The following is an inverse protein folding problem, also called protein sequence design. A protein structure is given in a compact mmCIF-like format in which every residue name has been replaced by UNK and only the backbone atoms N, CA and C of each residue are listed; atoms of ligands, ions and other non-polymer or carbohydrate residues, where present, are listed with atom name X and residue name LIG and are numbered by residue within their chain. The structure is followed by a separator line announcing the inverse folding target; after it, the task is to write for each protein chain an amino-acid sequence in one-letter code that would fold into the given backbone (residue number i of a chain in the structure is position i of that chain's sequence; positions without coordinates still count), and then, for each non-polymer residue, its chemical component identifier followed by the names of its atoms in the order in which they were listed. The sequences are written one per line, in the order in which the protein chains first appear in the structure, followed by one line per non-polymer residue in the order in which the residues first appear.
data_IF_775256710485
#
_entry.id   IF_775256710485
#
_cell.length_a   1.000
_cell.length_b   1.000
_cell.length_c   1.000
_cell.angle_alpha   90.00
_cell.angle_beta   90.00
_cell.angle_gamma   90.00
#
_symmetry.space_group_name_H-M   'P 1'
#
loop_
_entity.id
_entity.type
_entity.pdbx_description
1 polymer ?
#
# COMPACT_ATOMS: atom_id res chain seq x y z
N UNK A 1 -26.04 16.86 -5.06
CA UNK A 1 -24.64 17.06 -4.46
C UNK A 1 -23.79 15.90 -5.15
N UNK A 2 -22.61 15.78 -5.60
CA UNK A 2 -22.23 14.73 -5.78
C UNK A 2 -21.67 14.56 -4.13
N UNK A 3 -21.39 12.99 -3.93
CA UNK A 3 -21.05 12.97 -2.78
C UNK A 3 -19.46 12.86 -2.86
N UNK A 4 -19.38 13.97 -1.69
CA UNK A 4 -17.32 14.39 -1.86
C UNK A 4 -16.67 13.36 -0.76
N UNK A 5 -17.41 12.74 -0.17
CA UNK A 5 -16.91 11.10 0.55
C UNK A 5 -17.29 9.71 0.27
N UNK A 6 -16.28 8.94 0.05
CA UNK A 6 -16.79 7.84 -0.41
C UNK A 6 -17.13 7.16 1.66
N UNK A 7 -16.77 7.52 2.63
CA UNK A 7 -17.17 7.16 3.65
C UNK A 7 -17.54 8.49 4.76
N UNK A 8 -18.77 8.43 5.70
CA UNK A 8 -19.32 8.93 6.51
C UNK A 8 -19.04 8.50 7.78
N UNK A 9 -19.21 10.16 8.63
CA UNK A 9 -19.27 9.47 10.26
C UNK A 9 -20.33 8.49 10.65
N UNK A 10 -21.32 8.62 9.74
CA UNK A 10 -22.48 7.47 10.38
C UNK A 10 -22.17 6.11 9.92
N UNK A 11 -21.24 5.85 9.23
CA UNK A 11 -20.71 4.48 8.44
C UNK A 11 -19.73 3.88 9.30
N UNK A 12 -19.11 4.46 10.56
CA UNK A 12 -18.74 3.65 11.49
C UNK A 12 -19.37 3.78 12.79
N UNK A 13 -17.96 2.62 13.33
CA UNK A 13 -18.37 1.47 14.46
C UNK A 13 -18.53 2.95 15.79
N UNK A 14 -19.54 2.91 16.52
CA UNK A 14 -19.98 3.77 18.04
C UNK A 14 -18.54 4.29 18.68
N UNK A 15 -17.91 2.74 18.66
CA UNK A 15 -16.67 3.38 19.77
C UNK A 15 -15.33 4.33 18.86
N UNK A 16 -15.50 3.84 17.10
CA UNK A 16 -14.46 5.02 16.27
C UNK A 16 -15.10 6.68 16.76
N UNK A 17 -16.54 6.44 16.22
CA UNK A 17 -17.21 7.87 16.10
C UNK A 17 -17.13 8.39 17.29
N UNK A 18 -16.38 8.04 18.43
CA UNK A 18 -16.61 8.95 19.72
C UNK A 18 -14.97 9.40 20.09
N UNK A 19 -14.12 8.92 18.95
CA UNK A 19 -12.48 9.32 18.83
C UNK A 19 -12.77 11.04 18.72
N UNK A 20 -11.99 11.98 19.20
CA UNK A 20 -12.19 13.36 19.15
C UNK A 20 -11.12 13.89 17.81
N UNK A 21 -11.01 13.12 17.20
CA UNK A 21 -9.63 13.45 15.94
C UNK A 21 -10.95 12.75 14.44
N UNK A 22 -11.85 11.89 14.74
CA UNK A 22 -12.21 10.92 13.70
C UNK A 22 -12.97 11.63 12.73
N UNK A 23 -13.35 13.27 12.07
CA UNK A 23 -13.41 14.01 11.23
C UNK A 23 -12.37 14.24 10.58
N UNK A 24 -11.40 14.35 11.49
CA UNK A 24 -10.35 14.69 11.12
C UNK A 24 -9.15 13.45 9.96
N UNK A 25 -9.87 12.07 10.72
CA UNK A 25 -9.28 11.16 9.74
C UNK A 25 -10.04 10.58 8.94
N UNK A 26 -11.88 10.61 8.85
CA UNK A 26 -12.80 10.71 7.72
C UNK A 26 -12.03 11.52 6.61
N UNK A 27 -11.74 13.14 7.23
CA UNK A 27 -11.61 13.73 6.16
C UNK A 27 -10.39 13.51 5.45
N UNK A 28 -9.32 13.19 5.89
CA UNK A 28 -7.95 12.56 5.53
C UNK A 28 -7.96 11.58 5.12
N UNK A 29 -9.01 10.62 5.60
CA UNK A 29 -9.32 8.87 4.48
C UNK A 29 -9.24 9.39 3.07
N UNK A 30 -10.15 10.22 3.26
CA UNK A 30 -11.56 10.56 1.91
C UNK A 30 -10.17 11.59 1.37
N UNK A 31 -10.09 12.28 1.54
CA UNK A 31 -8.76 12.74 0.62
C UNK A 31 -7.60 11.96 -0.36
N UNK A 32 -7.07 11.14 0.63
CA UNK A 32 -6.19 10.30 0.53
C UNK A 32 -6.50 9.36 -0.86
N UNK A 33 -8.22 8.66 -0.58
CA UNK A 33 -9.05 7.61 -1.18
C UNK A 33 -8.93 8.28 -2.90
N UNK A 34 -9.11 9.83 -2.87
CA UNK A 34 -9.55 11.02 -3.83
C UNK A 34 -8.24 11.14 -4.75
N UNK A 35 -7.04 11.01 -4.28
CA UNK A 35 -5.77 11.23 -4.91
C UNK A 35 -5.35 9.93 -5.29
N UNK A 36 -5.60 8.60 -4.76
CA UNK A 36 -5.25 7.11 -5.06
C UNK A 36 -6.16 6.51 -6.39
N UNK A 37 -7.00 6.47 -6.01
CA UNK A 37 -8.17 6.43 -7.05
C UNK A 37 -9.55 7.05 -7.19
N UNK A 38 -9.17 8.13 -7.85
CA UNK A 38 -10.43 9.14 -8.10
C UNK A 38 -11.77 8.54 -9.10
N UNK A 39 -11.43 7.56 -9.35
CA UNK A 39 -12.77 7.21 -10.00
C UNK A 39 -13.90 6.49 -9.31
N UNK A 40 -13.16 6.62 -7.40
CA UNK A 40 -14.45 6.08 -6.74
C UNK A 40 -15.60 7.32 -7.00
N UNK A 41 -15.25 8.00 -7.03
CA UNK A 41 -15.65 9.66 -6.47
C UNK A 41 -16.56 10.53 -8.20
N UNK A 42 -16.70 9.23 -9.40
CA UNK A 42 -17.71 9.08 -10.12
C UNK A 42 -18.89 9.25 -10.45
N UNK A 43 -19.64 9.45 -10.94
CA UNK A 43 -20.83 8.63 -11.64
C UNK A 43 -20.78 7.33 -11.89
N UNK A 44 -20.10 6.80 -12.59
CA UNK A 44 -19.89 5.17 -13.34
C UNK A 44 -19.41 4.48 -12.32
N UNK A 45 -19.06 5.10 -10.98
CA UNK A 45 -18.72 3.80 -10.10
C UNK A 45 -20.28 2.89 -9.51
N UNK A 46 -19.52 1.78 -9.10
CA UNK A 46 -20.56 0.65 -8.90
C UNK A 46 -20.87 1.09 -7.47
N UNK A 47 -21.89 0.88 -6.57
CA UNK A 47 -22.48 0.13 -5.28
C UNK A 47 -21.45 -0.78 -4.82
N UNK A 48 -21.25 -1.68 -5.28
CA UNK A 48 -20.10 -2.93 -4.95
C UNK A 48 -19.18 -2.08 -4.56
N UNK A 49 -18.18 -1.30 -5.70
CA UNK A 49 -17.11 -0.59 -5.53
C UNK A 49 -16.77 0.02 -4.14
N UNK A 50 -18.62 0.91 -4.40
CA UNK A 50 -18.43 2.19 -2.96
C UNK A 50 -17.99 1.45 -1.55
N UNK A 51 -18.86 0.16 -1.61
CA UNK A 51 -18.76 -0.32 -0.17
C UNK A 51 -17.75 -1.47 -0.07
N UNK A 52 -17.43 -1.80 -0.97
CA UNK A 52 -15.06 -1.97 -0.96
C UNK A 52 -14.69 -1.03 -0.75
N UNK A 53 -14.68 -0.29 -1.09
CA UNK A 53 -14.08 1.27 -0.68
C UNK A 53 -14.47 1.59 0.62
N UNK A 54 -15.63 1.55 0.91
CA UNK A 54 -16.12 2.13 2.74
C UNK A 54 -15.34 0.93 3.42
N UNK A 55 -15.24 0.07 3.52
CA UNK A 55 -14.67 -1.63 4.08
C UNK A 55 -12.79 -1.15 4.14
N UNK A 56 -12.56 -0.90 3.09
CA UNK A 56 -10.85 -0.38 3.23
C UNK A 56 -10.66 0.63 3.98
N UNK A 57 -11.41 1.98 3.75
CA UNK A 57 -10.99 2.64 4.46
C UNK A 57 -11.68 2.94 5.84
N UNK A 58 -12.49 2.45 6.17
CA UNK A 58 -13.27 2.31 7.61
C UNK A 58 -12.14 1.28 8.39
N UNK A 59 -11.38 0.17 7.64
CA UNK A 59 -10.52 -0.63 8.51
C UNK A 59 -9.14 0.19 8.47
N UNK A 60 -8.60 1.19 7.80
CA UNK A 60 -7.84 1.97 7.92
C UNK A 60 -8.06 2.99 9.56
N UNK A 61 -9.41 3.89 9.35
CA UNK A 61 -9.59 4.18 10.53
C UNK A 61 -9.56 4.19 11.95
N UNK A 62 -10.22 2.56 12.09
CA UNK A 62 -10.35 1.85 13.13
C UNK A 62 -8.52 1.24 13.56
N UNK A 63 -7.74 1.15 12.93
CA UNK A 63 -6.41 1.16 13.11
C UNK A 63 -5.65 2.21 13.65
N UNK A 64 -5.96 3.22 12.94
CA UNK A 64 -5.73 4.81 13.36
C UNK A 64 -5.82 5.21 14.74
N UNK A 65 -7.25 4.74 15.26
CA UNK A 65 -8.13 4.73 16.24
C UNK A 65 -7.16 3.77 17.63
N UNK A 66 -6.89 2.69 17.16
CA UNK A 66 -6.22 1.95 17.91
C UNK A 66 -4.82 2.28 18.32
N UNK A 67 -3.95 2.84 17.29
CA UNK A 67 -2.62 3.23 17.64
C UNK A 67 -2.61 4.31 18.25
N UNK A 68 -3.36 5.06 18.77
CA UNK A 68 -3.17 5.75 19.84
C UNK A 68 -3.28 5.76 21.38
N UNK A 69 -3.98 4.07 21.40
CA UNK A 69 -4.40 3.99 22.49
C UNK A 69 -3.23 2.78 23.67
N UNK A 70 -1.94 2.34 22.64
CA UNK A 70 -1.67 1.30 23.53
C UNK A 70 0.12 1.56 23.95
N UNK A 71 -0.22 1.41 25.03
CA UNK A 71 0.65 0.94 26.08
C UNK A 71 2.19 1.04 26.04
N UNK A 72 3.57 1.64 26.22
CA UNK A 72 4.54 0.86 25.99
C UNK A 72 5.12 -0.18 26.62
N UNK A 73 4.75 -1.34 25.51
CA UNK A 73 4.79 -2.90 25.68
C UNK A 73 6.24 -3.37 26.10
N UNK A 74 6.63 -3.25 27.52
CA UNK A 74 7.85 -4.08 28.20
C UNK A 74 7.97 -5.35 27.96
N UNK A 75 8.87 -5.97 26.86
CA UNK A 75 9.31 -7.05 27.41
C UNK A 75 10.77 -7.83 28.00
N UNK A 76 10.52 -8.15 29.02
CA UNK A 76 11.72 -8.50 29.46
C UNK A 76 12.35 -10.53 29.76
N UNK A 77 13.37 -10.46 29.25
CA UNK A 77 13.76 -11.61 29.09
C UNK A 77 15.27 -12.25 29.36
N UNK A 78 15.40 -12.62 30.87
CA UNK A 78 16.56 -12.79 31.42
C UNK A 78 17.05 -11.30 31.62
N UNK A 79 17.92 -11.28 31.48
CA UNK A 79 18.92 -9.87 31.55
C UNK A 79 18.95 -8.39 30.36
N UNK A 80 17.83 -9.13 29.34
CA UNK A 80 17.24 -8.35 28.16
C UNK A 80 16.43 -7.59 28.71
N UNK A 81 15.91 -6.38 28.58
CA UNK A 81 14.71 -5.39 28.49
C UNK A 81 14.52 -5.36 26.90
N UNK A 82 13.98 -5.06 26.38
CA UNK A 82 13.26 -4.48 24.87
C UNK A 82 11.71 -3.30 25.52
N UNK A 83 12.12 -2.28 26.02
CA UNK A 83 10.87 -1.02 25.54
C UNK A 83 10.84 -1.14 24.19
N UNK A 84 9.08 -1.54 23.48
CA UNK A 84 8.72 -1.51 22.14
C UNK A 84 7.64 0.02 22.66
N UNK A 85 8.19 0.83 21.94
CA UNK A 85 7.19 2.73 21.94
C UNK A 85 6.36 2.25 20.87
N UNK A 86 5.29 1.51 21.29
CA UNK A 86 4.20 1.59 20.10
C UNK A 86 3.55 3.53 19.37
N UNK A 87 4.17 4.11 20.12
CA UNK A 87 4.07 5.16 19.90
C UNK A 87 4.34 6.28 18.74
N UNK A 88 4.76 5.64 18.23
CA UNK A 88 6.12 5.97 17.29
C UNK A 88 5.04 5.17 15.95
N UNK A 89 3.96 5.75 15.63
CA UNK A 89 2.87 5.16 14.75
C UNK A 89 3.22 6.29 13.26
N UNK A 90 2.86 4.99 12.14
CA UNK A 90 3.19 6.15 10.77
C UNK A 90 2.35 7.12 10.28
N UNK A 91 1.68 7.77 11.13
CA UNK A 91 1.10 8.66 10.95
C UNK A 91 -0.26 8.22 10.31
N UNK A 92 -1.14 9.02 10.18
CA UNK A 92 -2.32 8.89 9.22
C UNK A 92 -2.17 8.75 7.85
N UNK A 93 -1.62 7.71 7.99
CA UNK A 93 -1.39 7.03 6.55
C UNK A 93 -2.18 5.80 5.96
N UNK A 94 -2.58 5.90 4.78
CA UNK A 94 -3.17 4.34 4.30
C UNK A 94 -1.70 3.06 4.23
N UNK A 95 -1.71 1.91 4.37
CA UNK A 95 -1.19 0.92 4.00
C UNK A 95 -0.77 0.63 2.93
N UNK A 96 0.40 0.22 2.55
CA UNK A 96 0.58 -0.27 0.94
C UNK A 96 -0.68 -1.52 0.10
N UNK A 97 -1.13 -2.57 1.20
CA UNK A 97 -2.35 -2.93 0.71
C UNK A 97 -3.26 -2.32 0.69
N UNK A 98 -4.14 -0.89 1.37
CA UNK A 98 -5.01 -0.64 1.48
C UNK A 98 -4.99 0.31 0.26
N UNK A 99 -3.89 0.83 -0.19
CA UNK A 99 -3.45 1.99 -1.46
C UNK A 99 -3.96 1.01 -2.53
N UNK A 100 -3.16 -0.59 -2.38
CA UNK A 100 -3.56 -1.62 -3.75
C UNK A 100 -4.75 -1.86 -3.40
N UNK A 101 -5.79 -2.20 -2.92
CA UNK A 101 -7.23 -2.21 -2.67
C UNK A 101 -7.94 -1.41 -3.45
N UNK A 102 -7.50 -0.14 -3.44
CA UNK A 102 -8.61 1.23 -3.42
C UNK A 102 -7.97 1.58 -4.99
N UNK A 103 -6.80 1.09 -5.48
CA UNK A 103 -6.75 1.04 -6.93
C UNK A 103 -7.10 -0.32 -7.99
N UNK A 104 -6.85 -1.18 -7.11
CA UNK A 104 -7.75 -2.58 -7.74
C UNK A 104 -9.19 -2.31 -8.24
N UNK A 105 -9.85 -1.51 -7.52
CA UNK A 105 -11.52 -1.41 -7.07
C UNK A 105 -11.65 -0.74 -8.31
N UNK A 106 -11.15 0.61 -8.77
CA UNK A 106 -11.03 1.08 -9.76
C UNK A 106 -10.56 0.71 -11.28
N UNK A 107 -9.71 -0.27 -11.11
CA UNK A 107 -8.83 -0.59 -12.42
C UNK A 107 -10.11 -1.62 -12.52
N UNK A 108 -10.52 -2.65 -12.16
CA UNK A 108 -11.47 -3.45 -12.63
C UNK A 108 -10.65 -4.65 -12.17
N UNK A 109 -11.16 -5.94 -12.61
CA UNK A 109 -10.69 -6.83 -12.36
C UNK A 109 -9.45 -7.28 -13.20
N UNK A 110 -8.09 -6.78 -12.36
CA UNK A 110 -6.80 -7.15 -13.26
C UNK A 110 -6.37 -8.27 -13.82
N UNK A 111 -5.91 -8.52 -15.38
CA UNK A 111 -5.85 -10.23 -15.25
C UNK A 111 -4.49 -10.28 -14.05
N UNK A 112 -4.35 -11.81 -13.71
CA UNK A 112 -3.04 -12.52 -13.34
C UNK A 112 -1.99 -12.12 -13.73
N UNK A 113 -1.09 -10.80 -13.54
CA UNK A 113 0.01 -10.16 -14.00
C UNK A 113 1.06 -11.21 -13.07
N UNK A 114 2.27 -12.29 -13.81
CA UNK A 114 3.15 -12.31 -13.30
C UNK A 114 4.27 -11.77 -12.32
N UNK A 115 4.54 -11.30 -11.28
CA UNK A 115 5.13 -10.56 -10.42
C UNK A 115 6.60 -11.07 -10.26
N UNK A 116 7.62 -10.39 -10.84
CA UNK A 116 9.00 -10.77 -10.63
C UNK A 116 9.31 -9.88 -9.87
N UNK A 117 9.96 -10.55 -8.61
CA UNK A 117 11.05 -10.19 -7.26
C UNK A 117 12.15 -10.66 -8.42
N UNK A 118 12.67 -9.45 -8.14
CA UNK A 118 14.50 -9.97 -8.95
C UNK A 118 15.02 -9.90 -7.24
N UNK A 119 15.67 -11.02 -7.27
CA UNK A 119 16.38 -11.87 -5.84
C UNK A 119 18.16 -11.11 -6.40
N UNK A 120 18.25 -10.53 -7.48
CA UNK A 120 19.67 -10.07 -7.56
C UNK A 120 19.98 -8.99 -6.59
N UNK A 121 20.86 -8.67 -6.17
CA UNK A 121 21.50 -7.33 -5.85
C UNK A 121 22.32 -7.01 -7.33
N UNK A 122 21.47 -5.91 -7.61
CA UNK A 122 22.11 -5.19 -8.97
C UNK A 122 23.11 -4.47 -8.16
N UNK A 123 24.07 -4.87 -8.67
CA UNK A 123 25.73 -4.18 -8.08
C UNK A 123 25.91 -3.50 -9.62
N UNK A 124 25.19 -1.98 -9.89
CA UNK A 124 25.69 -1.50 -10.55
C UNK A 124 27.27 -1.12 -10.56
N UNK A 125 27.47 -2.58 -11.38
CA UNK A 125 28.99 -2.21 -11.95
C UNK A 125 28.75 -2.43 -13.09
N UNK A 126 29.85 -1.72 -14.05
CA UNK A 126 29.53 -1.37 -15.38
C UNK A 126 29.17 -2.96 -15.98
N UNK A 127 28.09 -2.74 -16.86
CA UNK A 127 27.85 -3.61 -18.15
C UNK A 127 29.10 -3.93 -18.52
N UNK A 128 30.65 -4.68 -18.55
CA UNK A 128 31.26 -5.18 -19.65
C UNK A 128 31.67 -6.70 -19.85
N UNK A 129 30.95 -6.79 -20.59
CA UNK A 129 30.44 -8.34 -21.61
C UNK A 129 32.05 -9.12 -21.14
N UNK A 130 31.80 -10.29 -20.89
CA UNK A 130 33.62 -11.06 -20.63
C UNK A 130 33.91 -11.50 -22.42
N UNK A 131 34.99 -11.22 -22.61
CA UNK A 131 35.20 -11.21 -23.95
C UNK A 131 34.97 -12.67 -24.87
N UNK A 132 35.10 -13.96 -24.08
CA UNK A 132 34.44 -15.02 -24.34
C UNK A 132 33.34 -15.04 -24.80
N UNK A 133 32.31 -14.90 -23.91
CA UNK A 133 31.06 -14.69 -24.57
C UNK A 133 30.55 -13.69 -26.02
N UNK A 134 31.54 -12.92 -26.13
CA UNK A 134 31.25 -12.12 -27.49
C UNK A 134 31.12 -13.54 -28.78
N UNK A 135 32.81 -14.01 -28.57
CA UNK A 135 33.07 -14.97 -29.48
C UNK A 135 31.87 -16.35 -29.63
N UNK A 136 31.80 -17.16 -28.57
CA UNK A 136 31.06 -18.43 -28.73
C UNK A 136 29.20 -18.24 -28.57
N UNK A 137 28.70 -17.11 -27.72
CA UNK A 137 27.62 -17.04 -27.70
C UNK A 137 26.48 -16.25 -27.76
N UNK A 138 26.91 -14.78 -28.24
CA UNK A 138 26.23 -13.86 -28.90
C UNK A 138 26.06 -14.33 -30.12
N UNK A 139 24.78 -13.87 -30.68
CA UNK A 139 24.06 -14.05 -31.79
C UNK A 139 24.33 -12.72 -32.83
N UNK A 140 25.43 -12.66 -33.43
CA UNK A 140 26.24 -11.60 -33.90
C UNK A 140 26.56 -10.41 -34.32
N UNK A 141 25.46 -9.76 -33.11
CA UNK A 141 25.25 -8.50 -33.18
C UNK A 141 25.50 -7.65 -31.49
N UNK A 142 25.75 -8.00 -30.25
CA UNK A 142 26.60 -8.08 -29.31
C UNK A 142 25.46 -7.54 -28.35
N UNK A 143 24.07 -7.49 -28.89
CA UNK A 143 23.17 -6.97 -27.89
C UNK A 143 22.02 -7.85 -27.10
N UNK A 144 22.47 -9.59 -27.45
CA UNK A 144 21.51 -10.65 -26.83
C UNK A 144 22.58 -11.81 -27.05
N UNK A 145 22.87 -11.97 -25.53
CA UNK A 145 23.59 -13.37 -25.09
C UNK A 145 22.48 -14.28 -24.61
N UNK A 146 22.71 -15.39 -25.09
CA UNK A 146 21.67 -16.62 -24.40
C UNK A 146 21.73 -16.94 -23.12
N UNK A 147 22.42 -16.18 -22.17
CA UNK A 147 22.85 -16.38 -20.86
C UNK A 147 22.23 -15.53 -20.14
N UNK A 148 20.82 -14.47 -21.42
CA UNK A 148 20.01 -13.57 -20.58
C UNK A 148 20.37 -12.40 -19.83
N UNK A 149 21.45 -12.05 -19.30
CA UNK A 149 22.18 -10.52 -19.15
C UNK A 149 22.03 -9.68 -20.58
N UNK A 150 20.99 -8.47 -20.63
CA UNK A 150 21.15 -7.52 -21.57
C UNK A 150 21.99 -6.44 -20.88
#
# INVERSE_FOLDING_TARGET
MADDYVLRDTDLLADVRSHPSVALMVAGASGQARRIAPGLFGADTTDAQRSEARLTLLKAITRWTEHGADAVQQQTAGPFSLGVDARLSSGYRLWPSEVQQLREIVSGPQPRRAFVVDRVPVQRTNREHHPGCDFFFCRGNGIDCSCGLS
#
